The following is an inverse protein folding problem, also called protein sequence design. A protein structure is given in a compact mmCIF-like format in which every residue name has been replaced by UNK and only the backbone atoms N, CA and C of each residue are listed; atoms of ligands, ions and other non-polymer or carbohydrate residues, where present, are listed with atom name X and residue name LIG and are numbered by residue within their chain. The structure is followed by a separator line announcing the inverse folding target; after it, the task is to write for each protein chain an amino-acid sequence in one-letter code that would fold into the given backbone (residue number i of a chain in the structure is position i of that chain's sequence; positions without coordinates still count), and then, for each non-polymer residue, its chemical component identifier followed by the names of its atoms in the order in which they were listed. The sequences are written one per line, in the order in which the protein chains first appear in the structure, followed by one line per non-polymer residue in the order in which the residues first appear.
data_IF_969509709369
#
_entry.id   IF_969509709369
#
_cell.length_a   1.000
_cell.length_b   1.000
_cell.length_c   1.000
_cell.angle_alpha   90.00
_cell.angle_beta   90.00
_cell.angle_gamma   90.00
#
_symmetry.space_group_name_H-M   'P 1'
#
loop_
_entity.id
_entity.type
_entity.pdbx_description
1 polymer ?
#
# COMPACT_ATOMS: atom_id res chain seq x y z
N UNK A 1 2.96 22.85 2.15
CA UNK A 1 2.33 23.35 0.84
C UNK A 1 1.62 22.65 0.59
N UNK A 2 0.44 23.00 0.04
CA UNK A 2 -0.92 21.99 -0.25
C UNK A 2 -0.67 21.14 -1.37
N UNK A 3 -1.02 20.17 -1.61
CA UNK A 3 -1.38 18.92 -2.66
C UNK A 3 -1.57 19.47 -3.78
N UNK A 4 -1.43 19.46 -4.99
CA UNK A 4 -2.08 19.84 -6.14
C UNK A 4 -2.74 18.41 -6.78
N UNK A 5 -4.30 18.61 -5.98
CA UNK A 5 -5.12 17.29 -6.29
C UNK A 5 -4.97 17.02 -7.66
N UNK A 6 -5.75 17.80 -8.63
CA UNK A 6 -5.66 17.97 -10.14
C UNK A 6 -4.50 16.89 -10.22
N UNK A 7 -3.20 17.39 -10.31
CA UNK A 7 -1.96 16.35 -10.73
C UNK A 7 -1.31 15.43 -10.27
N UNK A 8 -1.94 15.52 -8.86
CA UNK A 8 -2.01 14.08 -7.96
C UNK A 8 -3.04 13.28 -8.60
N UNK A 9 -4.38 13.31 -9.09
CA UNK A 9 -5.27 12.20 -9.45
C UNK A 9 -5.15 11.64 -11.16
N UNK A 10 -3.87 12.01 -11.95
CA UNK A 10 -3.06 11.80 -13.15
C UNK A 10 -2.36 10.71 -13.00
N UNK A 11 -1.50 10.68 -11.82
CA UNK A 11 -0.29 10.31 -11.50
C UNK A 11 0.05 9.18 -10.10
N UNK A 12 -1.08 9.48 -9.51
CA UNK A 12 -1.28 8.86 -8.47
C UNK A 12 -0.02 9.02 -7.57
N UNK A 13 0.86 9.29 -7.83
CA UNK A 13 2.17 9.78 -7.11
C UNK A 13 2.87 10.90 -6.37
N UNK A 14 3.14 11.05 -4.99
CA UNK A 14 3.39 12.47 -4.13
C UNK A 14 4.34 11.95 -3.92
N UNK A 15 5.21 13.65 -4.24
CA UNK A 15 6.45 13.60 -4.26
C UNK A 15 7.20 15.44 -3.46
N UNK A 16 7.27 15.35 -2.20
CA UNK A 16 7.18 16.46 -1.32
C UNK A 16 8.80 16.53 -0.89
N UNK A 17 9.10 17.72 -0.60
CA UNK A 17 10.47 17.98 0.55
C UNK A 17 10.00 19.16 1.30
N UNK A 18 9.51 18.93 2.41
CA UNK A 18 9.08 19.47 3.73
C UNK A 18 8.54 19.11 4.70
N UNK A 19 8.71 20.34 5.98
CA UNK A 19 8.75 19.61 7.20
C UNK A 19 7.76 19.05 7.42
N UNK A 20 7.74 18.59 8.79
CA UNK A 20 6.85 17.56 9.11
C UNK A 20 5.33 17.83 9.08
N UNK A 21 4.81 18.90 9.68
CA UNK A 21 3.42 19.33 10.10
C UNK A 21 3.15 19.44 8.06
N UNK A 22 3.64 20.30 7.64
CA UNK A 22 3.15 20.30 6.32
C UNK A 22 3.13 18.73 5.31
N UNK A 23 3.96 18.04 5.49
CA UNK A 23 3.63 16.99 5.32
C UNK A 23 2.79 15.51 5.68
N UNK A 24 2.44 15.85 7.12
CA UNK A 24 1.26 15.39 8.14
C UNK A 24 -0.15 16.07 7.70
N UNK A 25 -0.24 17.16 6.68
CA UNK A 25 -1.20 17.85 6.31
C UNK A 25 -1.64 17.15 4.96
N UNK A 26 -0.51 17.23 4.34
CA UNK A 26 -0.33 16.16 2.96
C UNK A 26 -1.29 14.82 3.09
N UNK A 27 -0.79 14.43 3.83
CA UNK A 27 -1.00 12.63 3.96
C UNK A 27 -2.81 13.19 4.60
N UNK A 28 -3.05 14.33 5.24
CA UNK A 28 -4.42 14.21 5.63
C UNK A 28 -5.66 14.40 4.44
N UNK A 29 -5.13 15.08 3.35
CA UNK A 29 -5.77 15.68 2.31
C UNK A 29 -5.65 14.45 1.67
N UNK A 30 -4.64 13.59 1.23
CA UNK A 30 -4.56 12.10 0.76
C UNK A 30 -5.85 10.95 1.36
N UNK A 31 -5.96 10.99 2.72
CA UNK A 31 -6.80 10.39 3.94
C UNK A 31 -8.30 10.44 3.53
N UNK A 32 -8.53 12.04 2.76
CA UNK A 32 -9.67 12.57 2.88
C UNK A 32 -10.23 11.77 1.56
N UNK A 33 -9.01 12.27 0.46
CA UNK A 33 -9.52 11.88 -0.83
C UNK A 33 -9.73 10.25 -1.16
N UNK A 34 -8.92 9.34 -0.09
CA UNK A 34 -9.48 8.16 0.00
C UNK A 34 -10.89 7.55 0.30
N UNK A 35 -10.91 8.57 1.78
CA UNK A 35 -12.37 8.11 2.52
C UNK A 35 -13.30 8.63 1.42
N UNK A 36 -13.53 9.87 0.79
CA UNK A 36 -14.60 9.84 -0.13
C UNK A 36 -14.77 9.22 -1.11
N UNK A 37 -13.50 8.75 -2.08
CA UNK A 37 -13.98 7.88 -3.00
C UNK A 37 -14.51 6.61 -2.81
N UNK A 38 -14.17 5.90 -1.50
CA UNK A 38 -14.79 5.02 -1.01
C UNK A 38 -16.13 4.86 -0.37
N UNK A 39 -16.48 6.01 0.13
CA UNK A 39 -17.81 6.51 0.24
C UNK A 39 -18.15 6.78 -1.01
N UNK A 40 -18.00 7.04 -2.08
CA UNK A 40 -18.94 7.43 -2.83
C UNK A 40 -19.14 5.85 -3.86
N UNK A 41 -18.11 4.96 -3.66
CA UNK A 41 -18.43 3.17 -4.12
C UNK A 41 -19.30 2.88 -3.23
N UNK A 42 -19.62 3.28 -2.11
CA UNK A 42 -20.41 2.21 -1.40
C UNK A 42 -21.87 2.91 -1.38
N UNK A 43 -21.75 4.20 -1.60
CA UNK A 43 -23.24 4.83 -2.10
C UNK A 43 -23.58 4.24 -3.21
N UNK A 44 -23.04 4.36 -4.50
CA UNK A 44 -23.15 3.56 -6.11
C UNK A 44 -23.29 2.19 -6.08
N UNK A 45 -22.61 1.43 -4.94
CA UNK A 45 -23.10 -0.29 -4.68
C UNK A 45 -24.49 -0.10 -3.99
N UNK A 46 -24.74 0.24 -3.11
CA UNK A 46 -25.94 0.35 -2.23
C UNK A 46 -27.30 1.07 -3.77
N UNK A 47 -26.99 2.39 -3.78
CA UNK A 47 -27.78 2.74 -5.05
C UNK A 47 -28.23 1.88 -5.97
N UNK A 48 -27.05 1.05 -6.72
CA UNK A 48 -27.15 0.23 -7.61
C UNK A 48 -27.85 -0.79 -7.38
N UNK A 49 -27.89 -1.82 -6.47
CA UNK A 49 -28.71 -3.14 -5.98
C UNK A 49 -29.85 -2.58 -6.04
N UNK A 50 -30.33 -1.17 -5.10
CA UNK A 50 -31.59 -1.08 -5.06
C UNK A 50 -32.92 -0.59 -5.83
N UNK A 51 -31.60 -0.03 -7.00
CA UNK A 51 -32.46 0.36 -8.05
C UNK A 51 -32.27 -0.89 -9.25
N UNK A 52 -31.14 -1.83 -9.35
CA UNK A 52 -31.15 -2.73 -10.81
C UNK A 52 -32.07 -4.06 -9.82
N UNK A 53 -32.29 -4.86 -8.70
CA UNK A 53 -33.14 -5.35 -8.11
C UNK A 53 -34.50 -5.20 -8.33
N UNK A 54 -34.98 -4.14 -7.83
CA UNK A 54 -37.03 -3.75 -8.07
C UNK A 54 -36.84 -3.67 -9.85
N UNK A 55 -36.10 -3.51 -10.33
CA UNK A 55 -36.03 -2.97 -11.92
C UNK A 55 -35.69 -4.47 -12.92
N UNK A 56 -35.31 -5.63 -12.35
CA UNK A 56 -34.68 -6.75 -12.87
C UNK A 56 -36.65 -7.77 -12.44
N UNK A 57 -36.84 -7.79 -11.17
CA UNK A 57 -38.10 -7.96 -11.27
C UNK A 57 -39.40 -7.47 -11.93
N UNK A 58 -39.17 -6.31 -11.74
CA UNK A 58 -40.71 -5.67 -12.66
C UNK A 58 -40.34 -6.36 -13.79
N UNK A 59 -39.59 -6.05 -14.20
CA UNK A 59 -39.39 -6.34 -15.79
C UNK A 59 -39.51 -8.02 -16.15
N UNK A 60 -39.01 -9.15 -15.05
CA UNK A 60 -39.43 -10.41 -15.41
C UNK A 60 -40.73 -10.99 -15.04
N UNK A 61 -41.35 -9.97 -14.36
CA UNK A 61 -42.66 -10.57 -13.56
C UNK A 61 -43.59 -9.76 -14.95
N UNK A 62 -43.20 -8.20 -15.60
CA UNK A 62 -43.91 -8.10 -17.05
C UNK A 62 -43.34 -9.05 -17.90
N UNK A 63 -42.98 -9.66 -18.22
CA UNK A 63 -42.34 -10.39 -19.20
C UNK A 63 -43.18 -11.88 -19.20
N UNK A 64 -43.32 -12.57 -18.14
CA UNK A 64 -43.78 -13.68 -17.60
C UNK A 64 -45.07 -13.46 -17.62
N UNK A 65 -46.01 -12.50 -17.45
CA UNK A 65 -47.11 -12.06 -17.55
C UNK A 65 -47.39 -12.21 -18.81
N UNK A 66 -46.42 -10.89 -19.44
CA UNK A 66 -46.60 -11.13 -20.77
C UNK A 66 -46.78 -12.28 -21.93
N UNK A 67 -45.55 -12.96 -21.55
CA UNK A 67 -46.00 -14.11 -22.21
C UNK A 67 -46.57 -15.51 -22.04
N UNK A 68 -47.45 -15.35 -21.24
CA UNK A 68 -48.57 -16.74 -20.56
C UNK A 68 -49.41 -16.00 -21.48
N UNK A 69 -49.71 -14.88 -21.71
CA UNK A 69 -50.75 -13.81 -21.63
C UNK A 69 -50.77 -14.07 -23.25
N UNK A 70 -50.22 -14.07 -24.14
CA UNK A 70 -49.97 -14.37 -25.48
C UNK A 70 -50.69 -15.95 -25.82
N UNK A 71 -50.42 -16.74 -25.19
CA UNK A 71 -50.55 -17.90 -25.34
C UNK A 71 -52.38 -18.14 -25.16
N UNK A 72 -53.06 -16.97 -24.69
CA UNK A 72 -54.43 -17.28 -24.20
C UNK A 72 -55.05 -16.60 -24.82
N UNK A 73 -55.31 -15.13 -25.48
CA UNK A 73 -55.68 -14.13 -25.72
C UNK A 73 -56.43 -13.41 -25.10
N UNK A 74 -56.72 -13.93 -23.75
CA UNK A 74 -57.74 -12.67 -22.87
C UNK A 74 -56.51 -11.78 -22.33
N UNK A 75 -56.26 -10.50 -22.61
CA UNK A 75 -55.98 -9.41 -22.35
C UNK A 75 -56.93 -8.11 -22.52
N UNK A 76 -57.44 -7.47 -21.34
CA UNK A 76 -58.18 -6.44 -21.20
C UNK A 76 -57.32 -5.09 -21.23
N UNK A 77 -57.89 -4.11 -22.42
CA UNK A 77 -57.06 -3.17 -22.34
C UNK A 77 -56.52 -2.37 -21.73
N UNK A 78 -56.61 -2.03 -20.26
CA UNK A 78 -56.09 -1.55 -18.68
C UNK A 78 -55.16 -2.63 -18.17
N UNK A 79 -55.15 -4.49 -18.47
CA UNK A 79 -54.07 -4.63 -18.72
C UNK A 79 -52.70 -4.89 -19.53
N UNK A 80 -53.39 -4.40 -20.93
CA UNK A 80 -51.96 -4.65 -21.59
C UNK A 80 -51.30 -2.50 -20.91
N UNK A 81 -51.88 -2.12 -20.70
CA UNK A 81 -51.70 -0.46 -20.48
C UNK A 81 -51.02 -0.52 -19.20
N UNK A 82 -51.05 -1.28 -18.08
CA UNK A 82 -50.18 -1.76 -16.68
C UNK A 82 -48.94 -2.45 -17.50
N UNK A 83 -49.29 -3.79 -18.29
CA UNK A 83 -47.75 -4.14 -18.40
C UNK A 83 -47.12 -3.02 -18.99
N UNK A 84 -47.81 -2.14 -19.93
CA UNK A 84 -46.76 -1.12 -20.73
C UNK A 84 -46.02 -0.07 -19.56
N UNK A 85 -46.61 0.54 -18.84
CA UNK A 85 -46.07 0.94 -17.77
C UNK A 85 -44.97 0.43 -16.51
N UNK A 86 -45.53 -0.76 -16.36
CA UNK A 86 -44.83 -1.47 -15.55
C UNK A 86 -43.20 -2.10 -15.82
N UNK A 87 -43.07 -2.90 -17.68
CA UNK A 87 -42.46 -3.17 -18.40
C UNK A 87 -41.20 -1.92 -18.68
N UNK A 88 -42.07 -0.55 -18.50
CA UNK A 88 -41.00 0.66 -18.89
C UNK A 88 -40.13 1.33 -17.62
N UNK A 89 -40.61 1.24 -16.64
CA UNK A 89 -40.58 1.46 -15.46
C UNK A 89 -39.37 0.52 -15.09
N UNK A 90 -39.93 -0.94 -15.05
CA UNK A 90 -38.99 -1.65 -14.59
C UNK A 90 -37.44 -1.51 -15.37
N UNK A 91 -37.87 -1.66 -16.57
CA UNK A 91 -36.46 -1.35 -17.73
C UNK A 91 -35.57 -0.53 -17.25
N UNK A 92 -36.48 0.64 -17.37
CA UNK A 92 -35.53 2.20 -16.85
C UNK A 92 -34.53 1.86 -15.53
N UNK A 93 -34.90 1.38 -14.64
CA UNK A 93 -34.64 1.03 -13.34
C UNK A 93 -33.90 0.12 -13.07
N UNK A 94 -33.77 -0.91 -14.33
CA UNK A 94 -32.30 -2.13 -14.19
C UNK A 94 -31.84 -1.30 -15.51
N UNK A 95 -31.76 -0.15 -15.94
CA UNK A 95 -30.43 0.13 -17.25
C UNK A 95 -29.86 1.33 -16.04
N UNK A 96 -30.56 2.26 -15.32
CA UNK A 96 -29.89 2.87 -14.34
C UNK A 96 -29.20 2.35 -13.41
N UNK A 97 -29.68 1.53 -12.78
CA UNK A 97 -28.85 0.67 -12.21
C UNK A 97 -27.84 -0.09 -12.55
N UNK A 98 -27.43 -0.45 -13.91
CA UNK A 98 -26.38 -0.98 -14.71
C UNK A 98 -25.59 0.24 -14.91
N UNK A 99 -26.05 1.45 -15.14
CA UNK A 99 -24.85 2.51 -15.30
C UNK A 99 -24.86 3.30 -14.25
N UNK A 100 -25.20 2.62 -13.16
CA UNK A 100 -24.97 3.12 -11.59
C UNK A 100 -23.41 2.33 -11.37
N UNK A 101 -23.43 0.58 -11.27
CA UNK A 101 -22.54 -0.31 -11.97
C UNK A 101 -21.21 -0.11 -12.47
N UNK A 102 -21.42 0.72 -13.71
CA UNK A 102 -20.60 0.89 -14.60
C UNK A 102 -19.52 2.06 -14.03
N UNK A 103 -20.74 3.22 -13.70
CA UNK A 103 -20.30 4.65 -12.85
C UNK A 103 -18.87 3.97 -11.66
N UNK A 104 -19.29 3.37 -10.82
CA UNK A 104 -18.67 2.67 -9.87
C UNK A 104 -17.23 2.15 -10.28
N UNK A 105 -17.38 1.51 -11.41
CA UNK A 105 -16.67 0.63 -11.96
C UNK A 105 -15.27 1.68 -12.34
N UNK A 106 -15.40 2.81 -13.04
CA UNK A 106 -14.88 4.03 -13.33
C UNK A 106 -14.06 4.89 -11.87
N UNK A 107 -14.51 4.60 -10.79
CA UNK A 107 -14.34 4.76 -9.84
C UNK A 107 -13.31 4.32 -9.00
N UNK A 108 -13.33 2.92 -9.30
CA UNK A 108 -12.09 1.78 -8.64
C UNK A 108 -10.66 2.20 -8.79
N UNK A 109 -10.24 3.03 -9.95
CA UNK A 109 -8.68 3.33 -10.03
C UNK A 109 -8.45 4.58 -8.88
N UNK A 110 -9.89 5.11 -8.13
CA UNK A 110 -9.46 6.39 -7.25
C UNK A 110 -9.20 5.83 -6.01
N UNK A 111 -9.34 4.58 -5.90
CA UNK A 111 -9.10 3.87 -4.42
C UNK A 111 -7.74 3.64 -3.84
N UNK A 112 -7.34 4.39 -2.61
CA UNK A 112 -5.89 4.37 -2.56
C UNK A 112 -5.46 3.49 -1.86
N UNK A 113 -4.24 2.66 -1.78
CA UNK A 113 -3.99 1.44 -0.54
C UNK A 113 -3.69 2.66 0.47
N UNK A 114 -4.98 2.39 1.76
CA UNK A 114 -4.66 2.78 2.88
C UNK A 114 -3.52 2.50 4.04
N UNK A 115 -2.83 1.79 3.46
CA UNK A 115 -1.72 1.17 4.01
C UNK A 115 -0.51 2.20 3.72
N UNK A 116 -0.35 2.63 2.27
CA UNK A 116 0.65 3.45 2.00
C UNK A 116 0.94 5.23 2.78
N UNK A 117 -0.19 5.50 2.06
CA UNK A 117 0.01 6.82 3.09
C UNK A 117 -0.47 6.38 4.78
N UNK A 118 -1.04 6.00 5.21
CA UNK A 118 -0.76 5.39 6.44
C UNK A 118 0.61 5.09 6.96
N UNK A 119 1.33 4.29 6.58
CA UNK A 119 2.70 4.35 7.02
C UNK A 119 3.34 5.40 6.69
N UNK A 120 3.32 6.60 6.00
CA UNK A 120 3.76 7.71 5.98
C UNK A 120 3.72 8.45 7.39
N UNK A 121 2.40 8.58 7.55
CA UNK A 121 1.65 9.59 8.54
C UNK A 121 2.42 9.01 9.69
N UNK A 122 2.53 7.68 9.95
CA UNK A 122 2.96 6.95 11.31
C UNK A 122 4.25 7.32 11.55
N UNK A 123 5.02 7.14 10.35
CA UNK A 123 6.59 7.52 10.36
C UNK A 123 6.97 8.45 10.81
N UNK A 124 5.97 9.60 9.88
CA UNK A 124 6.46 10.73 9.70
C UNK A 124 6.11 11.46 11.48
N UNK A 125 5.08 11.07 12.39
CA UNK A 125 4.63 11.78 13.94
C UNK A 125 5.74 10.92 14.30
N UNK A 126 6.18 9.46 13.57
CA UNK A 126 6.95 9.38 15.03
C UNK A 126 8.78 10.14 15.04
N UNK A 127 9.04 10.29 13.57
CA UNK A 127 10.42 11.07 13.19
C UNK A 127 10.15 12.49 14.08
N UNK A 128 9.60 13.29 13.76
CA UNK A 128 8.99 14.46 14.63
C UNK A 128 10.03 14.53 15.63
N UNK A 129 9.95 14.14 16.61
CA UNK A 129 10.53 14.14 18.12
C UNK A 129 11.81 14.28 17.86
N UNK A 130 12.59 13.54 16.74
CA UNK A 130 14.12 13.68 17.02
C UNK A 130 14.81 14.43 15.77
N UNK A 131 13.70 15.28 15.32
CA UNK A 131 13.70 16.44 14.13
C UNK A 131 14.07 17.86 14.45
N UNK A 132 14.69 18.70 14.01
CA UNK A 132 14.22 19.80 13.83
C UNK A 132 12.83 20.71 13.93
N UNK A 133 12.47 21.48 14.36
CA UNK A 133 11.44 22.14 13.69
C UNK A 133 10.91 22.00 12.31
N UNK A 134 11.94 22.84 11.63
CA UNK A 134 12.10 22.92 10.35
C UNK A 134 12.82 22.31 9.35
N UNK A 135 12.98 20.94 9.60
CA UNK A 135 14.04 20.15 9.06
C UNK A 135 13.69 19.57 7.85
N UNK A 136 13.85 19.40 7.24
CA UNK A 136 12.83 19.42 5.76
C UNK A 136 13.01 17.44 5.29
N UNK A 137 12.27 17.37 5.52
CA UNK A 137 11.73 15.52 5.55
C UNK A 137 11.21 15.80 3.61
N UNK A 138 11.70 14.77 3.00
CA UNK A 138 11.83 14.12 1.93
C UNK A 138 10.80 13.01 2.07
N UNK A 139 9.56 13.51 1.24
CA UNK A 139 8.97 11.87 1.27
C UNK A 139 8.58 11.51 -0.45
N UNK A 140 8.75 10.26 -0.77
CA UNK A 140 7.83 9.69 -2.10
C UNK A 140 7.14 8.76 -1.90
N UNK A 141 5.72 8.84 -2.44
CA UNK A 141 4.95 7.62 -2.53
C UNK A 141 4.16 7.60 -3.38
N UNK A 142 4.27 6.26 -4.41
CA UNK A 142 3.99 5.71 -5.27
C UNK A 142 2.41 5.12 -4.95
N UNK A 143 1.12 5.91 -4.72
CA UNK A 143 0.17 4.89 -4.76
C UNK A 143 -1.00 4.34 -6.10
N UNK A 144 -0.12 3.67 -7.01
CA UNK A 144 -0.41 3.26 -7.77
C UNK A 144 -0.47 1.67 -7.83
N UNK A 145 -1.53 0.71 -8.45
CA UNK A 145 -0.99 -0.64 -7.74
C UNK A 145 0.39 -1.27 -8.12
N UNK A 146 0.49 -2.27 -7.44
CA UNK A 146 1.69 -2.75 -7.55
C UNK A 146 1.73 -3.51 -8.47
N UNK A 147 0.88 -3.96 -9.46
CA UNK A 147 0.81 -4.51 -10.73
C UNK A 147 0.51 -3.99 -12.27
N UNK A 148 1.08 -2.85 -12.29
CA UNK A 148 0.91 -1.72 -12.99
C UNK A 148 2.01 -2.15 -13.94
N UNK A 149 1.71 -2.31 -15.37
CA UNK A 149 2.88 -2.65 -16.36
C UNK A 149 4.14 -2.57 -16.44
N UNK A 150 4.37 -0.57 -16.45
CA UNK A 150 5.64 -0.56 -16.10
C UNK A 150 6.43 -0.78 -14.70
N UNK A 151 5.93 -1.47 -13.78
CA UNK A 151 6.23 -1.93 -12.34
C UNK A 151 6.66 -3.54 -12.90
N UNK A 152 6.46 -4.26 -14.16
CA UNK A 152 6.77 -5.36 -14.27
C UNK A 152 8.04 -5.41 -14.46
N UNK A 153 8.91 -6.16 -13.78
CA UNK A 153 10.32 -6.45 -13.92
C UNK A 153 11.01 -7.71 -15.03
N UNK A 154 9.88 -8.76 -15.25
CA UNK A 154 10.02 -10.58 -16.05
C UNK A 154 8.91 -11.17 -16.07
N UNK A 155 8.74 -11.19 -17.42
CA UNK A 155 7.64 -12.68 -17.42
C UNK A 155 8.28 -13.72 -17.81
N UNK A 156 7.93 -14.59 -17.00
CA UNK A 156 8.71 -16.36 -16.89
C UNK A 156 7.63 -17.11 -17.13
N UNK A 157 7.56 -18.53 -17.60
CA UNK A 157 7.04 -19.64 -17.51
C UNK A 157 7.53 -20.58 -16.08
N UNK A 158 6.93 -20.54 -15.20
CA UNK A 158 7.45 -21.32 -14.10
C UNK A 158 6.86 -22.44 -13.66
N UNK A 159 7.03 -23.28 -14.74
CA UNK A 159 6.42 -24.96 -14.55
C UNK A 159 5.83 -24.81 -15.49
N UNK A 160 4.40 -25.21 -15.17
CA UNK A 160 3.10 -24.91 -16.76
C UNK A 160 2.23 -23.64 -16.41
N UNK A 161 3.12 -22.54 -14.98
CA UNK A 161 2.17 -21.47 -14.68
C UNK A 161 3.04 -19.82 -15.59
N UNK A 162 2.62 -19.56 -17.00
CA UNK A 162 2.51 -18.20 -16.61
C UNK A 162 2.22 -16.98 -15.97
N UNK A 163 4.15 -16.64 -15.40
CA UNK A 163 4.55 -15.71 -14.22
C UNK A 163 4.54 -14.19 -14.83
N UNK A 164 4.28 -13.10 -14.02
CA UNK A 164 4.43 -11.84 -14.15
C UNK A 164 5.35 -11.58 -12.96
N UNK A 165 6.43 -11.01 -12.89
CA UNK A 165 7.34 -10.49 -11.52
C UNK A 165 6.88 -8.93 -11.52
N UNK A 166 6.73 -8.19 -10.51
CA UNK A 166 6.42 -6.94 -10.51
C UNK A 166 7.34 -6.89 -8.93
N UNK A 167 7.80 -5.35 -9.69
CA UNK A 167 8.42 -4.64 -8.46
C UNK A 167 8.51 -3.40 -7.78
N UNK A 168 8.11 -2.72 -6.78
CA UNK A 168 7.15 -1.56 -6.60
C UNK A 168 7.62 -0.68 -5.61
N UNK A 169 8.82 0.10 -6.20
CA UNK A 169 9.70 0.80 -5.17
C UNK A 169 8.51 1.91 -4.79
N UNK A 170 7.57 2.02 -3.75
CA UNK A 170 6.63 2.92 -3.51
C UNK A 170 6.67 3.74 -2.46
N UNK A 171 7.73 3.58 -1.60
CA UNK A 171 7.57 4.29 -0.69
C UNK A 171 9.49 5.31 -0.01
N UNK A 172 9.79 6.07 0.01
CA UNK A 172 10.97 6.38 0.46
C UNK A 172 10.75 7.68 1.47
N UNK A 173 11.61 7.71 2.56
CA UNK A 173 11.53 8.82 3.44
C UNK A 173 13.05 9.03 3.36
N UNK A 174 13.69 9.99 3.45
CA UNK A 174 15.00 10.75 3.76
C UNK A 174 14.57 12.40 4.84
N UNK A 175 15.38 12.27 5.89
CA UNK A 175 15.81 12.91 6.21
C UNK A 175 16.42 12.84 7.05
N UNK A 176 17.33 14.32 7.94
CA UNK A 176 18.45 14.62 8.68
C UNK A 176 18.22 14.76 9.84
N UNK A 177 18.21 13.88 10.86
CA UNK A 177 17.81 13.92 12.29
C UNK A 177 19.05 14.80 13.12
N UNK A 178 18.38 15.25 14.38
CA UNK A 178 18.93 16.39 14.89
C UNK A 178 20.46 16.16 15.48
N UNK A 179 20.67 14.84 15.68
CA UNK A 179 22.38 14.49 15.65
C UNK A 179 23.26 14.47 14.60
N UNK A 180 22.57 14.93 13.20
CA UNK A 180 23.16 15.00 12.20
C UNK A 180 23.24 13.77 11.32
N UNK A 181 22.70 13.00 11.72
CA UNK A 181 22.65 11.51 10.47
C UNK A 181 21.75 11.32 9.63
N UNK A 182 21.91 11.30 8.57
CA UNK A 182 20.99 11.14 7.17
C UNK A 182 20.32 9.60 7.83
N UNK A 183 19.21 9.95 7.59
CA UNK A 183 18.13 8.13 8.03
C UNK A 183 17.37 8.28 6.00
N UNK A 184 17.31 6.84 5.79
CA UNK A 184 16.60 6.82 4.30
C UNK A 184 16.04 5.49 5.00
N UNK A 185 14.35 5.54 4.98
CA UNK A 185 12.99 4.28 4.85
C UNK A 185 12.97 4.53 3.65
N UNK A 186 13.37 2.72 3.05
CA UNK A 186 12.08 2.63 2.12
C UNK A 186 11.47 1.39 1.86
N UNK A 187 10.57 1.49 1.23
CA UNK A 187 9.61 0.01 1.13
C UNK A 187 9.65 -0.04 -0.50
N UNK A 188 9.93 -1.51 -0.59
CA UNK A 188 9.59 -2.27 -1.73
C UNK A 188 8.38 -3.14 -1.88
N UNK A 189 7.72 -3.29 -2.73
CA UNK A 189 6.55 -4.61 -2.53
C UNK A 189 6.96 -5.46 -3.96
N UNK A 190 6.96 -6.78 -3.47
CA UNK A 190 6.98 -7.73 -4.54
C UNK A 190 5.94 -8.58 -4.73
N UNK A 191 5.43 -8.65 -5.94
CA UNK A 191 4.74 -9.26 -6.55
C UNK A 191 4.48 -10.51 -7.69
N UNK A 192 3.94 -12.04 -6.99
CA UNK A 192 4.12 -12.28 -8.25
C UNK A 192 2.82 -12.81 -8.83
N UNK A 193 2.20 -12.70 -9.96
CA UNK A 193 1.03 -13.10 -10.60
C UNK A 193 1.09 -14.41 -11.44
N UNK A 194 0.75 -15.43 -11.60
CA UNK A 194 0.70 -16.26 -12.29
C UNK A 194 -0.27 -16.83 -12.23
N UNK A 195 -1.04 -16.98 -13.55
CA UNK A 195 -2.21 -17.55 -14.69
C UNK A 195 -1.87 -18.85 -15.67
N UNK A 196 -2.99 -19.39 -15.14
CA UNK A 196 -2.88 -21.19 -16.50
C UNK A 196 -3.97 -21.04 -16.80
N UNK A 197 -4.03 -21.37 -18.11
CA UNK A 197 -5.67 -21.19 -18.84
C UNK A 197 -5.30 -22.67 -19.09
N UNK A 198 -7.18 -23.41 -18.86
CA UNK A 198 -6.52 -24.81 -19.76
C UNK A 198 -8.26 -24.68 -20.71
N UNK A 199 -8.36 -25.11 -21.90
CA UNK A 199 -9.43 -25.72 -22.78
C UNK A 199 -10.09 -26.79 -22.54
N UNK A 200 -11.14 -26.62 -22.36
CA UNK A 200 -11.73 -28.64 -21.98
C UNK A 200 -12.05 -29.39 -23.51
N UNK A 201 -12.25 -29.85 -23.24
CA UNK A 201 -12.83 -31.12 -24.53
C UNK A 201 -14.54 -30.21 -25.96
N UNK A 202 -15.06 -29.51 -24.40
CA UNK A 202 -16.37 -28.77 -24.86
C UNK A 202 -16.08 -27.46 -25.37
N UNK A 203 -14.73 -26.82 -25.76
CA UNK A 203 -13.90 -25.59 -26.13
C UNK A 203 -14.20 -24.24 -24.55
N UNK A 204 -14.52 -24.67 -23.82
CA UNK A 204 -14.54 -23.41 -22.57
C UNK A 204 -13.74 -23.85 -22.32
N UNK A 205 -12.84 -22.11 -22.10
CA UNK A 205 -11.33 -22.15 -21.28
C UNK A 205 -12.15 -21.79 -19.98
N UNK A 206 -11.13 -22.45 -19.08
CA UNK A 206 -11.06 -21.86 -17.54
C UNK A 206 -9.67 -21.26 -17.44
N UNK A 207 -9.29 -20.45 -16.67
CA UNK A 207 -8.46 -19.40 -16.05
C UNK A 207 -8.07 -19.78 -14.64
N UNK A 208 -7.13 -19.86 -14.03
CA UNK A 208 -6.61 -19.43 -12.89
C UNK A 208 -6.05 -19.09 -12.47
N UNK A 209 -6.38 -18.44 -11.88
CA UNK A 209 -5.01 -17.06 -11.29
C UNK A 209 -4.18 -17.42 -9.77
N UNK A 210 -2.82 -17.10 -9.61
CA UNK A 210 -2.83 -16.96 -8.15
C UNK A 210 -2.02 -15.60 -8.35
N UNK A 211 -1.96 -15.33 -6.50
CA UNK A 211 -1.10 -13.82 -6.70
C UNK A 211 -0.02 -14.02 -5.25
N UNK A 212 1.31 -13.84 -5.21
CA UNK A 212 2.12 -14.03 -3.95
C UNK A 212 2.38 -12.92 -4.04
N UNK A 213 2.53 -12.16 -2.68
CA UNK A 213 3.36 -10.81 -2.31
C UNK A 213 4.34 -10.80 -0.98
N UNK A 214 5.19 -10.12 -1.01
CA UNK A 214 5.63 -9.75 -0.02
C UNK A 214 6.41 -8.27 0.10
N UNK A 215 6.57 -7.66 1.25
CA UNK A 215 6.91 -6.10 0.91
C UNK A 215 8.24 -6.42 1.81
N UNK A 216 9.36 -5.49 1.33
CA UNK A 216 10.58 -5.63 1.68
C UNK A 216 11.27 -3.75 1.90
N UNK A 217 10.89 -4.00 3.44
CA UNK A 217 11.10 -3.09 4.10
C UNK A 217 12.98 -2.47 4.18
N UNK A 218 13.55 -1.54 3.89
CA UNK A 218 15.26 -1.12 4.44
C UNK A 218 15.07 0.36 5.00
N UNK A 219 16.03 0.31 6.20
CA UNK A 219 16.26 1.28 7.06
C UNK A 219 17.76 1.68 6.85
N UNK A 220 18.53 3.18 6.23
CA UNK A 220 19.89 2.88 6.59
C UNK A 220 20.06 4.42 7.43
N UNK A 221 21.34 4.21 7.73
CA UNK A 221 21.78 5.60 8.34
C UNK A 221 22.94 6.30 7.94
N UNK A 222 23.73 7.12 7.74
CA UNK A 222 24.33 7.08 7.12
C UNK A 222 24.80 8.68 8.35
N UNK A 223 26.15 8.18 8.74
CA UNK A 223 27.35 8.78 9.82
C UNK A 223 28.42 9.55 8.90
N UNK A 224 28.59 10.72 9.94
CA UNK A 224 30.33 11.30 9.47
C UNK A 224 31.18 9.90 10.09
N UNK A 225 31.92 9.29 9.45
CA UNK A 225 33.20 8.48 10.00
C UNK A 225 33.96 8.34 11.12
N UNK A 226 34.33 9.77 10.93
CA UNK A 226 34.97 10.38 11.90
C UNK A 226 34.18 10.22 13.30
N UNK A 227 33.42 10.06 13.32
CA UNK A 227 32.44 10.25 14.73
C UNK A 227 32.22 8.50 14.98
N UNK A 228 32.38 7.73 14.27
CA UNK A 228 32.24 6.11 14.55
C UNK A 228 33.41 5.59 13.89
N UNK A 229 34.51 5.76 14.63
CA UNK A 229 35.88 5.01 13.64
C UNK A 229 36.09 3.14 14.07
N UNK A 230 36.01 2.32 13.26
CA UNK A 230 35.72 1.06 12.73
C UNK A 230 34.62 0.20 13.19
N UNK A 231 33.61 1.39 12.82
CA UNK A 231 32.22 0.73 12.35
C UNK A 231 31.89 -0.62 11.62
N UNK A 232 32.54 -0.68 10.08
CA UNK A 232 32.87 -1.54 9.52
C UNK A 232 32.78 -2.45 10.11
N UNK A 233 33.91 -2.87 11.43
CA UNK A 233 33.97 -4.26 12.24
C UNK A 233 33.01 -4.39 12.92
N UNK A 234 31.95 -3.88 13.22
CA UNK A 234 30.70 -4.13 14.00
C UNK A 234 29.56 -5.10 13.29
N UNK A 235 29.89 -5.69 11.77
CA UNK A 235 28.89 -6.40 10.77
C UNK A 235 28.17 -7.75 12.15
N UNK A 236 29.12 -8.40 12.27
CA UNK A 236 28.74 -8.93 13.35
C UNK A 236 28.01 -9.34 14.89
N UNK A 237 28.27 -7.74 15.41
CA UNK A 237 27.54 -7.25 16.50
C UNK A 237 26.36 -6.90 15.68
N UNK A 238 26.56 -5.81 14.55
CA UNK A 238 24.99 -5.00 14.04
C UNK A 238 23.64 -6.39 13.37
N UNK A 239 24.13 -7.57 13.03
CA UNK A 239 23.38 -8.49 13.09
C UNK A 239 23.08 -8.92 14.31
N UNK A 240 23.68 -9.25 15.51
CA UNK A 240 23.43 -9.96 16.86
C UNK A 240 22.36 -8.94 17.66
N UNK A 241 22.74 -7.58 17.45
CA UNK A 241 21.88 -6.56 17.97
C UNK A 241 20.61 -6.48 17.14
N UNK A 242 20.45 -6.79 16.17
CA UNK A 242 19.40 -6.48 15.15
C UNK A 242 17.66 -7.01 16.21
N UNK A 243 16.98 -6.34 16.67
CA UNK A 243 15.77 -6.67 17.11
C UNK A 243 14.50 -6.66 15.91
N UNK A 244 13.88 -7.47 16.11
CA UNK A 244 12.97 -7.25 14.49
C UNK A 244 11.36 -7.93 15.32
N UNK A 245 9.97 -7.32 14.77
CA UNK A 245 8.90 -8.64 15.76
C UNK A 245 9.01 -9.80 15.29
N UNK A 246 8.63 -11.04 15.95
CA UNK A 246 8.90 -12.33 15.99
C UNK A 246 8.69 -12.75 14.18
N UNK A 247 7.70 -12.23 13.69
CA UNK A 247 7.53 -12.51 12.36
C UNK A 247 7.64 -12.14 10.71
N UNK A 248 8.62 -11.33 11.19
CA UNK A 248 9.42 -10.31 10.49
C UNK A 248 10.81 -11.17 9.79
N UNK A 249 11.10 -11.03 9.09
CA UNK A 249 12.21 -12.35 8.41
C UNK A 249 13.79 -10.89 8.71
N UNK A 250 14.81 -10.84 9.01
CA UNK A 250 15.82 -10.09 8.54
C UNK A 250 16.31 -10.67 7.43
N UNK A 251 16.33 -9.61 6.12
CA UNK A 251 17.47 -10.15 4.78
C UNK A 251 18.52 -9.84 4.73
N UNK A 252 18.91 -8.62 5.13
CA UNK A 252 19.97 -7.98 5.11
C UNK A 252 20.58 -7.25 6.46
N UNK A 253 21.65 -7.00 6.52
CA UNK A 253 22.96 -6.32 7.53
C UNK A 253 23.81 -5.67 6.33
N UNK A 254 23.96 -4.36 6.54
CA UNK A 254 24.94 -4.14 5.93
C UNK A 254 25.73 -2.99 6.70
N UNK A 255 27.13 -3.00 6.76
CA UNK A 255 27.65 -1.71 7.55
C UNK A 255 29.28 -1.33 6.96
N UNK A 256 29.43 -0.38 7.48
CA UNK A 256 30.09 0.24 6.43
C UNK A 256 30.83 1.68 6.77
N UNK A 257 31.81 2.37 6.67
CA UNK A 257 32.98 3.08 7.61
C UNK A 257 31.77 4.50 7.68
N UNK A 258 30.88 4.69 7.06
CA UNK A 258 29.68 5.71 7.47
C UNK A 258 28.22 6.04 7.14
N UNK A 259 27.83 4.01 6.80
CA UNK A 259 26.81 3.66 6.53
C UNK A 259 26.74 2.63 7.30
N UNK A 260 24.94 2.38 7.85
CA UNK A 260 24.39 1.37 8.25
C UNK A 260 23.24 0.75 7.65
N UNK A 261 22.60 -0.54 6.85
CA UNK A 261 21.56 -0.40 6.36
C UNK A 261 21.19 -2.02 7.09
N UNK A 262 19.58 -2.30 7.18
CA UNK A 262 18.88 -3.07 7.59
C UNK A 262 17.84 -3.42 6.61
N UNK A 263 17.81 -4.62 6.02
CA UNK A 263 16.67 -4.78 5.45
C UNK A 263 15.74 -6.11 5.80
N UNK A 264 14.46 -5.79 6.07
CA UNK A 264 13.57 -6.78 6.49
C UNK A 264 12.56 -7.40 5.30
N UNK A 265 11.81 -8.43 5.12
CA UNK A 265 10.64 -9.15 4.48
C UNK A 265 9.89 -9.18 5.47
N UNK A 266 8.91 -8.25 5.23
CA UNK A 266 7.24 -8.29 5.77
C UNK A 266 6.48 -8.99 5.11
N UNK A 267 5.24 -9.89 5.06
CA UNK A 267 3.73 -10.52 4.20
C UNK A 267 3.34 -9.62 3.53
N UNK A 268 2.53 -9.77 2.63
CA UNK A 268 1.90 -9.22 1.72
C UNK A 268 0.92 -8.34 1.95
N UNK A 269 0.42 -8.63 3.47
CA UNK A 269 -0.77 -8.58 4.44
C UNK A 269 -0.25 -7.37 5.89
N UNK A 270 0.75 -7.03 5.38
CA UNK A 270 1.31 -5.69 6.36
C UNK A 270 0.34 -4.77 6.53
N UNK A 271 0.35 -3.96 7.77
CA UNK A 271 -0.36 -3.19 7.92
C UNK A 271 0.79 -2.06 8.46
N UNK A 272 0.07 -0.57 7.87
CA UNK A 272 1.16 0.36 8.12
C UNK A 272 1.15 0.55 10.27
N UNK A 273 -0.31 0.03 10.87
CA UNK A 273 0.14 -0.12 12.57
C UNK A 273 -0.96 -1.15 12.53
N UNK A 274 -0.68 -2.02 13.80
CA UNK A 274 -1.60 -2.80 14.23
C UNK A 274 -2.09 -2.09 14.99
N UNK A 275 -3.62 -2.08 15.52
CA UNK A 275 -4.27 -1.62 16.31
C UNK A 275 -4.71 -2.32 18.08
N UNK A 276 -4.40 -4.11 17.72
CA UNK A 276 -4.79 -4.64 18.72
C UNK A 276 -3.78 -6.09 19.16
N UNK A 277 -3.05 -6.08 20.10
CA UNK A 277 -2.61 -8.17 20.25
C UNK A 277 -3.39 -9.18 20.37
N UNK A 278 -3.65 -10.24 20.03
CA UNK A 278 -2.19 -10.59 19.20
C UNK A 278 -2.44 -10.42 17.48
N UNK A 279 -1.15 -9.69 17.35
CA UNK A 279 -0.91 -9.38 16.10
C UNK A 279 -1.06 -10.42 14.80
N UNK A 280 -2.47 -10.59 13.57
CA UNK A 280 -2.21 -11.35 12.60
C UNK A 280 -1.42 -10.72 11.77
N UNK A 281 -1.27 -9.64 11.77
CA UNK A 281 -0.54 -9.16 10.48
C UNK A 281 0.65 -8.20 11.14
N UNK A 282 1.73 -8.27 10.11
CA UNK A 282 3.46 -7.93 10.12
C UNK A 282 2.97 -6.41 10.67
N UNK A 283 3.34 -5.33 11.40
CA UNK A 283 3.00 -3.54 11.45
C UNK A 283 4.64 -3.19 10.97
N UNK A 284 4.60 -2.68 9.86
CA UNK A 284 5.56 -1.71 9.05
C UNK A 284 6.44 -0.64 9.71
N UNK A 285 5.18 -0.59 10.61
CA UNK A 285 5.55 0.88 11.76
C UNK A 285 6.39 0.76 12.35
N UNK A 286 6.29 -0.50 13.09
CA UNK A 286 7.20 -0.97 14.22
C UNK A 286 8.34 -1.50 13.98
N UNK A 287 7.76 -2.39 12.95
CA UNK A 287 9.53 -3.09 12.04
C UNK A 287 10.19 -1.65 12.20
N UNK A 288 9.65 -0.86 11.08
CA UNK A 288 10.87 0.30 10.86
C UNK A 288 11.44 0.94 12.06
N UNK A 289 10.68 1.38 13.11
CA UNK A 289 10.98 1.95 14.27
C UNK A 289 11.90 1.04 15.17
N UNK A 290 11.95 -0.49 15.04
CA UNK A 290 12.80 -1.56 15.73
C UNK A 290 14.44 -1.85 14.98
N UNK A 291 14.30 -1.53 13.90
CA UNK A 291 15.17 -1.26 12.89
C UNK A 291 16.11 -0.07 12.96
N UNK A 292 15.13 1.10 13.09
CA UNK A 292 16.18 2.07 12.92
C UNK A 292 16.81 2.28 14.74
N UNK A 293 16.03 1.69 15.89
CA UNK A 293 16.66 1.99 17.20
C UNK A 293 17.71 0.30 17.18
N UNK A 294 17.75 -0.76 16.48
CA UNK A 294 18.77 -1.11 16.26
C UNK A 294 20.01 -0.80 15.57
N UNK A 295 19.87 -0.22 14.62
CA UNK A 295 21.48 0.50 14.00
C UNK A 295 21.27 1.85 15.02
N UNK A 296 20.89 2.50 16.04
CA UNK A 296 21.62 3.39 16.69
C UNK A 296 22.00 2.88 17.93
N UNK A 297 21.55 1.41 18.60
CA UNK A 297 22.49 0.57 19.42
C UNK A 297 23.81 0.32 19.20
N UNK A 298 24.10 0.35 17.75
CA UNK A 298 25.70 0.13 17.18
C UNK A 298 26.09 1.15 17.07
N UNK A 299 25.56 2.14 16.58
CA UNK A 299 26.40 3.38 16.57
C UNK A 299 26.71 3.61 18.28
N UNK A 300 25.52 3.71 19.16
CA UNK A 300 25.81 3.75 20.44
C UNK A 300 27.13 3.67 21.06
N UNK A 301 27.26 2.19 20.44
CA UNK A 301 28.31 1.38 21.34
C UNK A 301 29.54 1.96 20.60
N UNK A 302 29.47 2.16 19.20
CA UNK A 302 30.72 2.39 18.83
C UNK A 302 31.15 4.05 19.44
N UNK A 303 30.48 4.82 19.58
CA UNK A 303 30.67 5.62 20.39
C UNK A 303 31.60 5.97 21.71
N UNK A 304 31.09 4.93 22.23
CA UNK A 304 31.53 4.36 23.34
C UNK A 304 32.65 3.77 23.53
N UNK A 305 32.85 3.04 22.81
CA UNK A 305 34.47 2.00 22.37
C UNK A 305 35.19 3.06 22.62
N UNK A 306 34.91 4.46 21.43
CA UNK A 306 36.24 5.31 20.72
C UNK A 306 36.08 6.46 21.95
N UNK A 307 35.25 6.45 22.78
CA UNK A 307 35.52 7.33 23.98
C UNK A 307 36.64 6.68 25.29
N UNK A 308 36.49 5.27 25.13
CA UNK A 308 37.18 4.66 26.13
C UNK A 308 38.38 4.31 25.56
N UNK A 309 39.13 3.98 24.48
CA UNK A 309 40.12 4.23 23.56
C UNK A 309 41.02 5.28 23.63
N UNK A 310 40.09 6.57 23.51
CA UNK A 310 40.59 7.88 23.85
C UNK A 310 41.27 8.59 25.17
N UNK A 311 40.08 7.68 26.11
CA UNK A 311 41.09 7.76 27.50
C UNK A 311 41.86 6.94 27.73
N UNK A 312 42.11 5.56 27.38
CA UNK A 312 43.26 4.66 27.68
C UNK A 312 44.74 5.41 27.09
N UNK A 313 44.31 5.87 26.15
CA UNK A 313 45.79 6.66 25.15
C UNK A 313 45.90 7.71 26.46
N UNK A 314 45.13 7.92 26.89
CA UNK A 314 46.08 9.64 27.55
C UNK A 314 46.39 9.11 28.35
N UNK A 315 45.82 8.26 29.38
CA UNK A 315 46.81 7.46 30.59
C UNK A 315 47.70 6.92 30.43
N UNK A 316 48.36 6.54 29.05
CA UNK A 316 50.02 5.54 28.78
C UNK A 316 50.68 7.05 28.39
N UNK A 317 50.39 8.33 28.31
CA UNK A 317 51.20 9.53 27.36
C UNK A 317 51.45 10.36 28.40
N UNK A 318 50.67 10.04 29.73
CA UNK A 318 51.34 11.10 31.28
C UNK A 318 51.53 9.93 31.75
#
# INVERSE_FOLDING_TARGET
MAVNVSRFHERFRYQSRAPVPDLLEDMEVLSQLDARAEGQRRALEWSGWFTALPGGVMAAVTYGVWAGTVERDEITEAGAQLLKVTGVVGGSLLVVGLLLFLWRYTLKPRDLDNRRYGLAQVLLRRLEMDLAPDAPVRLKLDLRPPDVLDKRVRQDLVGWWNTDFFVDPWFMLETRLADGAFVQISMVERVQKRERSKTSASGKTRTKTKRKGFAQLSVSVRVKPKRYPGLERLKVRATAATRLPRKVELERVRVAPGRLLLRARLSDEWVARAEREPETRDDASRTATMMLLSLYQVLGYTRRRAKLQAARGRRRSV
#
